data_IF_737822954291
#
_entry.id   IF_737822954291
#
_cell.length_a   1.000
_cell.length_b   1.000
_cell.length_c   1.000
_cell.angle_alpha   90.00
_cell.angle_beta   90.00
_cell.angle_gamma   90.00
#
_symmetry.space_group_name_H-M   'P 1'
#
loop_
_entity.id
_entity.type
_entity.pdbx_description
1 polymer ?
#
# COMPACT_ATOMS: atom_id res chain seq x y z
N UNK A 1 7.26 23.42 37.88
CA UNK A 1 7.13 22.98 36.33
C UNK A 1 7.24 23.25 35.41
N UNK A 2 8.36 23.44 34.51
CA UNK A 2 8.00 24.23 33.16
C UNK A 2 7.51 24.02 31.77
N UNK A 3 6.17 23.43 31.78
CA UNK A 3 5.63 22.54 30.54
C UNK A 3 5.80 23.13 29.50
N UNK A 4 6.65 22.90 28.32
CA UNK A 4 6.10 23.86 27.14
C UNK A 4 5.29 23.67 26.28
N UNK A 5 4.65 22.50 26.24
CA UNK A 5 3.82 22.08 25.44
C UNK A 5 3.50 20.79 25.66
N UNK A 6 1.95 20.31 25.65
CA UNK A 6 1.55 19.10 25.82
C UNK A 6 0.79 18.39 25.22
N UNK A 7 0.95 16.90 24.58
CA UNK A 7 0.53 16.60 23.02
C UNK A 7 0.01 15.02 23.12
N UNK A 8 -0.58 14.77 22.61
CA UNK A 8 -0.71 13.24 22.15
C UNK A 8 -1.00 12.87 21.11
N UNK A 9 -0.23 11.75 20.90
CA UNK A 9 -0.14 11.41 19.00
C UNK A 9 -1.67 10.81 19.09
N UNK A 10 -1.75 11.31 17.13
CA UNK A 10 -2.94 10.90 17.03
C UNK A 10 -2.59 9.75 15.88
N UNK A 11 -3.50 8.50 15.44
CA UNK A 11 -3.71 7.34 14.72
C UNK A 11 -3.01 8.14 13.27
N UNK A 12 -1.77 7.05 13.31
CA UNK A 12 -1.38 7.40 11.48
C UNK A 12 0.03 8.93 11.98
N UNK A 13 -0.30 9.13 12.85
CA UNK A 13 0.60 10.37 13.11
C UNK A 13 2.13 9.94 13.76
N UNK A 14 3.58 10.55 13.51
CA UNK A 14 4.58 9.76 14.26
C UNK A 14 5.29 11.45 14.28
N UNK A 15 6.72 11.36 15.47
CA UNK A 15 7.43 12.01 15.30
C UNK A 15 8.59 11.24 15.74
N UNK A 16 9.75 11.83 16.00
CA UNK A 16 11.25 11.28 16.01
C UNK A 16 11.84 12.01 17.02
N UNK A 17 12.76 11.51 18.22
CA UNK A 17 13.93 12.36 18.75
C UNK A 17 14.98 12.20 18.35
N UNK A 18 15.87 13.16 17.72
CA UNK A 18 16.90 12.87 17.24
C UNK A 18 17.95 13.20 18.07
N UNK A 19 18.49 12.24 18.86
CA UNK A 19 19.48 12.60 20.48
C UNK A 19 21.00 13.44 19.75
N UNK A 20 20.72 13.26 18.67
CA UNK A 20 22.47 13.74 17.95
C UNK A 20 22.49 15.37 17.24
N UNK A 21 21.42 15.91 17.13
CA UNK A 21 20.55 16.81 16.51
C UNK A 21 19.75 17.50 17.53
N UNK A 22 19.87 17.00 18.54
CA UNK A 22 18.85 17.12 19.84
C UNK A 22 17.30 18.17 19.67
N UNK A 23 16.75 17.82 18.58
CA UNK A 23 15.99 17.99 17.97
C UNK A 23 14.64 17.24 18.17
N UNK A 24 13.45 17.68 18.31
CA UNK A 24 11.91 16.37 18.00
C UNK A 24 11.86 16.91 16.42
N UNK A 25 11.76 16.22 15.54
CA UNK A 25 11.13 16.08 14.39
C UNK A 25 9.67 15.76 14.54
N UNK A 26 9.04 16.58 14.02
CA UNK A 26 7.45 16.21 13.63
C UNK A 26 7.26 15.33 12.28
N UNK A 27 5.65 14.60 12.53
CA UNK A 27 5.08 14.01 11.70
C UNK A 27 5.68 14.46 10.28
N UNK A 28 5.35 15.60 9.52
CA UNK A 28 5.26 16.05 8.42
C UNK A 28 6.92 15.54 7.53
N UNK A 29 8.02 16.84 8.65
CA UNK A 29 9.45 16.38 8.53
C UNK A 29 9.89 14.99 7.78
N UNK A 30 9.41 14.10 8.89
CA UNK A 30 9.85 12.56 9.30
C UNK A 30 9.29 12.65 7.99
N UNK A 31 8.10 12.34 7.10
CA UNK A 31 7.40 11.58 6.49
C UNK A 31 8.27 12.02 5.01
N UNK A 32 8.33 12.81 4.95
CA UNK A 32 8.69 13.44 3.53
C UNK A 32 10.32 13.35 3.46
N UNK A 33 10.76 13.71 4.62
CA UNK A 33 12.52 12.69 4.68
C UNK A 33 12.34 11.23 3.96
N UNK A 34 11.72 10.45 4.83
CA UNK A 34 11.37 9.08 4.54
C UNK A 34 10.81 8.81 3.01
N UNK A 35 9.68 9.60 2.49
CA UNK A 35 9.20 9.72 0.96
C UNK A 35 9.65 9.75 0.00
N UNK A 36 11.09 11.08 0.36
CA UNK A 36 12.11 11.37 -0.74
C UNK A 36 13.15 10.34 -0.66
N UNK A 37 13.56 9.74 0.17
CA UNK A 37 14.71 8.90 0.54
C UNK A 37 15.02 8.14 -0.95
N UNK A 38 13.97 7.80 -1.55
CA UNK A 38 14.17 6.71 -2.93
C UNK A 38 12.69 6.88 -3.82
N UNK A 39 12.81 6.74 -5.39
CA UNK A 39 12.03 6.86 -6.02
C UNK A 39 11.02 6.21 -6.02
N UNK A 40 10.14 5.96 -4.53
CA UNK A 40 9.04 4.92 -4.52
C UNK A 40 7.98 4.76 -5.57
N UNK A 41 7.59 6.52 -6.34
CA UNK A 41 6.93 6.42 -7.19
C UNK A 41 6.87 5.36 -8.43
N UNK A 42 8.13 5.95 -8.74
CA UNK A 42 8.35 5.32 -9.69
C UNK A 42 8.27 3.73 -10.11
N UNK A 43 9.05 3.16 -8.55
CA UNK A 43 9.10 1.55 -8.42
C UNK A 43 7.86 1.00 -8.26
N UNK A 44 6.48 1.80 -7.95
CA UNK A 44 5.40 1.14 -7.83
C UNK A 44 5.26 1.29 -9.02
N UNK A 45 5.25 2.38 -9.98
CA UNK A 45 4.23 2.83 -11.36
C UNK A 45 5.50 1.46 -12.50
N UNK A 46 6.25 0.86 -12.13
CA UNK A 46 7.45 -0.06 -13.33
C UNK A 46 6.68 -1.31 -12.46
N UNK A 47 6.49 -2.02 -10.66
CA UNK A 47 5.81 -3.19 -11.08
C UNK A 47 5.01 -2.89 -10.81
N UNK A 48 3.59 -2.05 -10.76
CA UNK A 48 2.25 -2.75 -9.92
C UNK A 48 1.60 -2.60 -11.54
N UNK A 49 0.92 -3.52 -11.92
CA UNK A 49 0.39 -3.99 -13.28
C UNK A 49 -1.40 -3.50 -12.50
N UNK A 50 -2.18 -2.60 -12.78
CA UNK A 50 -3.31 -2.49 -11.99
C UNK A 50 -4.67 -3.39 -13.32
N UNK A 51 -5.02 -4.84 -12.80
CA UNK A 51 -5.94 -5.50 -13.86
C UNK A 51 -7.11 -4.91 -13.48
N UNK A 52 -7.69 -4.45 -12.68
CA UNK A 52 -9.36 -3.50 -12.51
C UNK A 52 -9.91 -2.95 -14.07
N UNK A 53 -8.66 -2.25 -15.31
CA UNK A 53 -9.06 -1.68 -15.95
C UNK A 53 -8.57 -2.74 -17.47
N UNK A 54 -8.52 -3.70 -17.11
CA UNK A 54 -7.78 -4.59 -18.19
C UNK A 54 -9.30 -5.19 -18.69
N UNK A 55 -9.37 -5.53 -20.48
CA UNK A 55 -10.89 -6.11 -20.37
C UNK A 55 -9.84 -7.67 -20.30
N UNK A 56 -11.29 -7.93 -20.02
CA UNK A 56 -11.33 -10.00 -20.13
C UNK A 56 -10.77 -10.58 -21.11
N UNK A 57 -9.45 -11.19 -21.33
CA UNK A 57 -9.02 -12.01 -22.77
C UNK A 57 -10.19 -12.60 -23.33
N UNK A 58 -10.83 -12.29 -24.53
CA UNK A 58 -11.63 -12.73 -25.70
C UNK A 58 -11.25 -14.32 -25.40
N UNK A 59 -12.15 -14.71 -24.60
CA UNK A 59 -12.22 -16.66 -24.74
C UNK A 59 -11.76 -16.76 -23.42
N UNK A 60 -12.18 -16.20 -22.54
CA UNK A 60 -11.59 -16.44 -21.00
C UNK A 60 -12.69 -17.21 -19.97
N UNK A 61 -13.58 -17.22 -21.15
CA UNK A 61 -14.70 -18.79 -21.12
C UNK A 61 -13.85 -20.24 -20.76
N UNK A 62 -14.72 -21.05 -19.63
CA UNK A 62 -14.35 -22.52 -19.30
C UNK A 62 -14.57 -22.95 -20.56
N UNK A 63 -12.61 -23.97 -21.03
CA UNK A 63 -12.79 -24.66 -22.39
C UNK A 63 -13.92 -25.63 -22.84
N UNK A 64 -14.25 -25.56 -23.40
CA UNK A 64 -15.43 -26.49 -24.67
C UNK A 64 -14.98 -27.59 -23.58
N UNK A 65 -16.14 -28.25 -22.96
CA UNK A 65 -15.95 -29.88 -22.28
C UNK A 65 -16.96 -30.18 -22.75
N UNK A 66 -16.90 -31.57 -22.92
CA UNK A 66 -17.81 -32.46 -23.70
C UNK A 66 -18.88 -33.05 -22.26
N UNK A 67 -18.57 -33.10 -20.96
CA UNK A 67 -19.62 -33.57 -20.12
C UNK A 67 -20.68 -32.36 -19.86
N UNK A 68 -21.61 -32.76 -19.01
CA UNK A 68 -22.52 -31.78 -19.23
C UNK A 68 -21.71 -30.68 -17.57
N UNK A 69 -22.91 -29.54 -17.59
CA UNK A 69 -22.22 -28.35 -16.73
C UNK A 69 -22.79 -28.97 -15.15
N UNK A 70 -24.15 -29.77 -15.33
CA UNK A 70 -24.44 -30.76 -13.61
C UNK A 70 -23.45 -31.68 -13.33
N UNK A 71 -22.65 -32.62 -14.17
CA UNK A 71 -21.82 -33.74 -13.77
C UNK A 71 -20.94 -32.56 -13.25
N UNK A 72 -20.24 -31.54 -13.73
CA UNK A 72 -18.99 -30.86 -12.76
C UNK A 72 -19.04 -30.50 -11.89
N UNK A 73 -20.16 -30.00 -11.83
CA UNK A 73 -21.09 -29.17 -10.34
C UNK A 73 -21.01 -30.17 -9.34
N UNK A 74 -21.42 -31.46 -9.42
CA UNK A 74 -21.85 -32.62 -8.66
C UNK A 74 -20.32 -33.40 -8.31
N UNK A 75 -19.12 -33.12 -9.42
CA UNK A 75 -17.46 -33.87 -8.98
C UNK A 75 -17.03 -33.14 -8.27
N UNK A 76 -17.07 -31.73 -7.51
CA UNK A 76 -16.14 -30.93 -6.59
C UNK A 76 -17.11 -30.28 -5.62
#
# INVERSE_FOLDING_TARGET
SKIVKKWRLQPGKMFLIDMDQGRIINDEELKESLATAKPYREWNDRINIKLDGLKAPEGAGAPACAASLLDRQQAF
#
